data_IF_422548714095
#
_entry.id   IF_422548714095
#
_cell.length_a   1.000
_cell.length_b   1.000
_cell.length_c   1.000
_cell.angle_alpha   90.00
_cell.angle_beta   90.00
_cell.angle_gamma   90.00
#
_symmetry.space_group_name_H-M   'P 1'
#
loop_
_entity.id
_entity.type
_entity.pdbx_description
1 polymer ?
#
# COMPACT_ATOMS: atom_id res chain seq x y z
N UNK A 1 17.18 19.13 -32.56
CA UNK A 1 16.77 17.85 -32.57
C UNK A 1 15.76 17.61 -31.16
N UNK A 2 16.10 18.25 -30.43
CA UNK A 2 14.96 17.98 -28.62
C UNK A 2 14.04 18.83 -28.51
N UNK A 3 13.94 19.67 -29.34
CA UNK A 3 12.36 20.17 -29.32
C UNK A 3 10.78 19.84 -29.54
N UNK A 4 11.24 18.53 -29.87
CA UNK A 4 9.61 17.87 -30.14
C UNK A 4 9.53 16.71 -29.11
N UNK A 5 10.85 16.76 -28.13
CA UNK A 5 10.32 15.75 -27.34
C UNK A 5 10.10 16.29 -25.74
N UNK A 6 10.57 17.49 -25.65
CA UNK A 6 9.74 18.47 -24.60
C UNK A 6 8.81 18.52 -24.02
N UNK A 7 7.36 18.64 -25.33
CA UNK A 7 6.05 18.55 -25.35
C UNK A 7 5.62 17.60 -24.41
N UNK A 8 6.18 15.86 -24.64
CA UNK A 8 5.93 15.24 -24.26
C UNK A 8 6.44 14.47 -22.81
N UNK A 9 7.49 15.17 -22.86
CA UNK A 9 7.83 15.32 -21.34
C UNK A 9 7.11 15.51 -20.15
N UNK A 10 6.38 17.35 -20.75
CA UNK A 10 5.40 17.99 -20.02
C UNK A 10 4.60 17.06 -19.90
N UNK A 11 4.21 16.08 -20.48
CA UNK A 11 2.38 15.57 -20.43
C UNK A 11 2.79 14.43 -19.51
N UNK A 12 3.71 13.47 -20.12
CA UNK A 12 4.30 12.78 -18.68
C UNK A 12 4.08 13.32 -17.17
N UNK A 13 5.15 14.67 -17.08
CA UNK A 13 5.10 15.04 -16.00
C UNK A 13 3.82 14.78 -15.19
N UNK A 14 2.88 16.09 -15.75
CA UNK A 14 1.55 15.99 -15.47
C UNK A 14 0.95 14.68 -14.88
N UNK A 15 1.04 13.65 -15.70
CA UNK A 15 0.43 11.88 -15.58
C UNK A 15 1.13 11.61 -14.68
N UNK A 16 2.16 11.85 -14.53
CA UNK A 16 3.00 11.07 -13.08
C UNK A 16 2.66 11.71 -12.11
N UNK A 17 2.55 12.76 -11.46
CA UNK A 17 1.93 13.84 -10.99
C UNK A 17 0.42 13.41 -10.06
N UNK A 18 -0.09 12.87 -11.46
CA UNK A 18 -1.64 12.52 -11.01
C UNK A 18 -1.24 11.09 -10.77
N UNK A 19 -1.13 10.20 -11.06
CA UNK A 19 -1.01 8.85 -10.29
C UNK A 19 -0.29 9.42 -8.86
N UNK A 20 0.84 9.84 -8.65
CA UNK A 20 1.62 9.95 -7.22
C UNK A 20 0.52 10.11 -6.38
N UNK A 21 -0.08 11.27 -6.83
CA UNK A 21 -0.98 11.71 -6.07
C UNK A 21 -2.70 10.82 -5.75
N UNK A 22 -2.91 10.04 -6.81
CA UNK A 22 -3.84 9.27 -6.32
C UNK A 22 -3.39 7.82 -5.48
N UNK A 23 -2.10 7.21 -6.00
CA UNK A 23 -1.16 6.30 -4.45
C UNK A 23 -1.39 7.07 -3.05
N UNK A 24 -0.91 8.10 -3.29
CA UNK A 24 -0.74 8.90 -1.66
C UNK A 24 -2.34 8.94 -1.36
N UNK A 25 -3.31 9.72 -1.57
CA UNK A 25 -4.54 9.63 -1.26
C UNK A 25 -5.34 7.88 -1.08
N UNK A 26 -5.02 6.68 -1.76
CA UNK A 26 -5.12 5.25 -1.66
C UNK A 26 -4.12 4.89 -0.41
N UNK A 27 -3.34 5.11 0.10
CA UNK A 27 -2.52 5.08 1.09
C UNK A 27 -3.27 5.31 2.41
N UNK A 28 -3.44 6.43 2.48
CA UNK A 28 -4.22 7.37 3.27
C UNK A 28 -5.59 6.51 3.98
N UNK A 29 -6.61 6.07 2.58
CA UNK A 29 -8.01 4.97 3.35
C UNK A 29 -7.05 3.79 3.59
N UNK A 30 -6.38 3.35 2.63
CA UNK A 30 -5.73 2.10 3.32
C UNK A 30 -4.98 1.88 4.63
N UNK A 31 -4.49 3.12 4.85
CA UNK A 31 -4.05 3.44 6.23
C UNK A 31 -4.82 3.36 7.34
N UNK A 32 -6.11 4.01 7.56
CA UNK A 32 -7.44 3.81 7.69
C UNK A 32 -8.06 1.94 7.98
N UNK A 33 -8.02 1.33 7.32
CA UNK A 33 -8.15 0.57 6.97
C UNK A 33 -7.47 -0.76 7.22
N UNK A 34 -6.09 -0.52 7.88
CA UNK A 34 -5.16 -1.35 8.37
C UNK A 34 -5.90 -2.07 9.00
N UNK A 35 -6.29 -2.64 9.73
CA UNK A 35 -6.77 -3.64 10.64
C UNK A 35 -7.73 -4.74 9.74
N UNK A 36 -9.04 -4.44 8.70
CA UNK A 36 -9.04 -5.23 7.89
C UNK A 36 -8.16 -5.70 7.13
N UNK A 37 -7.05 -5.42 6.56
CA UNK A 37 -6.23 -6.03 5.25
C UNK A 37 -5.27 -6.94 6.19
N UNK A 38 -5.07 -6.25 7.42
CA UNK A 38 -4.20 -7.44 8.36
C UNK A 38 -5.10 -8.75 8.75
N UNK A 39 -6.01 -8.45 9.12
CA UNK A 39 -6.91 -9.66 9.47
C UNK A 39 -7.00 -10.41 8.15
N UNK A 40 -7.43 -10.20 7.20
CA UNK A 40 -7.09 -11.23 5.34
C UNK A 40 -6.07 -11.98 5.22
N UNK A 41 -4.82 -11.34 5.72
CA UNK A 41 -3.46 -11.86 5.92
C UNK A 41 -3.41 -12.77 6.97
N UNK A 42 -4.16 -12.55 7.76
CA UNK A 42 -3.62 -13.32 9.26
C UNK A 42 -4.42 -14.42 9.19
N UNK A 43 -6.03 -14.64 8.24
CA UNK A 43 -7.05 -15.74 7.55
C UNK A 43 -6.29 -17.16 7.85
N UNK A 44 -5.45 -17.03 6.55
CA UNK A 44 -4.62 -18.50 5.90
C UNK A 44 -4.00 -18.75 7.37
N UNK A 45 -2.78 -18.13 8.08
CA UNK A 45 -1.83 -18.18 8.90
C UNK A 45 -2.69 -18.77 10.22
N UNK A 46 -4.13 -18.47 10.67
CA UNK A 46 -4.91 -19.18 11.37
C UNK A 46 -5.40 -20.26 11.28
N UNK A 47 -5.70 -20.31 9.93
CA UNK A 47 -6.36 -22.26 9.69
C UNK A 47 -5.22 -23.27 9.50
N UNK A 48 -3.86 -23.08 9.49
CA UNK A 48 -2.53 -23.81 9.12
C UNK A 48 -2.06 -23.91 10.44
N UNK A 49 -1.60 -23.08 11.25
CA UNK A 49 -1.06 -23.14 12.70
C UNK A 49 -1.81 -22.04 13.26
N UNK A 50 -2.58 -22.67 14.39
CA UNK A 50 -3.68 -21.90 15.17
C UNK A 50 -2.83 -21.70 16.84
N UNK A 51 -1.79 -22.30 16.71
CA UNK A 51 -0.63 -21.87 18.05
C UNK A 51 0.00 -21.11 17.69
N UNK A 52 0.67 -20.46 16.57
CA UNK A 52 1.72 -19.59 16.07
C UNK A 52 1.18 -18.18 16.02
N UNK A 53 -0.43 -18.44 14.87
CA UNK A 53 -0.95 -16.99 15.50
C UNK A 53 -1.61 -16.18 16.38
N UNK A 54 -1.13 -17.39 17.61
CA UNK A 54 -0.90 -16.73 18.87
C UNK A 54 0.11 -15.70 19.43
N UNK A 55 0.97 -15.52 19.05
CA UNK A 55 2.40 -15.72 18.73
C UNK A 55 2.90 -14.86 17.76
N UNK A 56 1.70 -14.02 16.88
CA UNK A 56 2.18 -13.55 15.70
C UNK A 56 1.12 -12.35 16.11
N UNK A 57 0.54 -11.92 17.64
CA UNK A 57 0.41 -10.82 18.17
C UNK A 57 1.91 -10.13 18.54
N UNK A 58 2.32 -9.09 17.36
CA UNK A 58 3.18 -8.10 17.87
C UNK A 58 3.86 -8.23 18.84
N UNK A 59 4.90 -8.22 19.20
CA UNK A 59 5.62 -7.90 20.55
C UNK A 59 5.62 -6.96 21.10
N UNK A 60 6.13 -5.66 19.96
CA UNK A 60 5.84 -3.98 20.34
C UNK A 60 5.10 -3.18 19.22
N UNK A 61 5.06 -2.07 19.89
CA UNK A 61 3.86 -1.15 19.52
C UNK A 61 4.82 -0.52 17.39
N UNK A 62 6.09 -0.44 18.23
CA UNK A 62 6.56 0.00 16.45
C UNK A 62 6.40 -1.25 14.89
N UNK A 63 6.33 -3.05 15.48
CA UNK A 63 6.36 -3.98 14.76
C UNK A 63 4.82 -3.43 13.98
N UNK A 64 3.97 -3.32 14.78
CA UNK A 64 2.64 -3.35 14.28
C UNK A 64 2.47 -2.33 13.23
N UNK A 65 3.39 -0.59 13.45
CA UNK A 65 3.33 0.54 12.91
C UNK A 65 4.14 -0.27 12.09
N UNK A 66 5.27 -0.29 11.42
CA UNK A 66 5.58 -0.87 10.27
C UNK A 66 4.94 -1.86 9.31
N UNK A 67 4.20 -3.09 10.11
CA UNK A 67 3.56 -3.90 9.43
C UNK A 67 2.46 -3.08 8.69
N UNK A 68 1.75 -2.37 9.47
CA UNK A 68 0.36 -1.79 8.97
C UNK A 68 1.00 -0.53 7.83
N UNK A 69 2.32 -0.01 7.53
CA UNK A 69 2.14 1.02 6.36
C UNK A 69 2.87 0.09 5.72
N UNK A 70 3.59 -1.04 5.19
CA UNK A 70 3.86 -1.70 4.24
C UNK A 70 2.91 -2.10 3.85
N UNK A 71 1.72 -2.95 4.42
CA UNK A 71 0.54 -3.71 3.64
C UNK A 71 -0.38 -2.34 3.35
N UNK A 72 -0.16 -1.20 3.98
CA UNK A 72 -1.14 -0.15 3.47
C UNK A 72 -0.43 0.14 2.11
N UNK A 73 0.23 0.43 1.94
CA UNK A 73 1.11 0.91 0.87
C UNK A 73 1.08 0.19 -0.49
N UNK A 74 1.17 -1.84 -0.05
CA UNK A 74 1.13 -2.61 -0.74
C UNK A 74 -0.72 -2.40 -1.53
N UNK A 75 -1.52 -2.30 -0.69
CA UNK A 75 -2.86 -2.15 -0.76
C UNK A 75 -3.26 -1.00 -1.82
N UNK A 76 -2.89 0.06 -1.27
CA UNK A 76 -2.93 1.05 -1.81
C UNK A 76 -2.21 1.17 -3.39
N UNK A 77 -1.21 0.14 -3.45
CA UNK A 77 -0.42 0.52 -4.89
C UNK A 77 -1.47 -0.35 -6.00
N UNK A 78 -1.86 -1.55 -5.36
CA UNK A 78 -2.50 -2.26 -5.93
C UNK A 78 -3.45 -1.44 -6.41
N UNK A 79 -4.72 -0.83 -5.25
CA UNK A 79 -5.92 -0.20 -5.95
C UNK A 79 -5.87 1.07 -6.51
N UNK A 80 -4.67 1.40 -6.63
CA UNK A 80 -4.13 2.80 -7.60
C UNK A 80 -3.57 2.24 -9.29
N UNK A 81 -3.44 0.87 -9.75
CA UNK A 81 -3.08 0.71 -10.78
C UNK A 81 -3.95 0.84 -11.51
N UNK A 82 -5.47 1.16 -11.67
CA UNK A 82 -6.13 1.80 -12.47
C UNK A 82 -6.14 3.17 -13.29
N UNK A 83 -5.37 3.97 -12.42
CA UNK A 83 -4.59 5.23 -12.66
C UNK A 83 -3.65 5.09 -13.30
#
# INVERSE_FOLDING_TARGET
MFEELRPHLIELRKRLFISIACIVVMFIVCFALRSYILDILKAPLIAVLPEVAKHVNVIEVQEALFTAMKVSFFAAFIFSLPV
#
